data_IF_699611670827
#
_entry.id   IF_699611670827
#
_cell.length_a   1.000
_cell.length_b   1.000
_cell.length_c   1.000
_cell.angle_alpha   90.00
_cell.angle_beta   90.00
_cell.angle_gamma   90.00
#
_symmetry.space_group_name_H-M   'P 1'
#
loop_
_entity.id
_entity.type
_entity.pdbx_description
1 polymer ?
#
# COMPACT_ATOMS: atom_id res chain seq x y z
N UNK A 1 8.98 13.26 24.94
CA UNK A 1 9.27 11.83 24.51
C UNK A 1 7.61 10.93 24.45
N UNK A 2 7.57 10.58 25.89
CA UNK A 2 6.28 9.56 26.31
C UNK A 2 4.83 10.26 25.56
N UNK A 3 4.92 11.52 26.21
CA UNK A 3 3.42 12.06 25.55
C UNK A 3 3.09 11.87 23.97
N UNK A 4 4.15 12.09 23.07
CA UNK A 4 4.38 11.67 21.33
C UNK A 4 4.01 10.23 20.99
N UNK A 5 4.19 9.33 21.96
CA UNK A 5 3.94 7.92 21.87
C UNK A 5 2.80 7.71 22.14
N UNK A 6 2.25 8.31 23.02
CA UNK A 6 1.09 8.13 23.63
C UNK A 6 -0.31 8.40 22.57
N UNK A 7 0.16 9.71 22.28
CA UNK A 7 -0.75 10.73 21.02
C UNK A 7 -0.89 9.40 19.85
N UNK A 8 0.40 9.12 19.44
CA UNK A 8 0.88 8.29 18.46
C UNK A 8 -0.26 6.58 18.09
N UNK A 9 0.25 5.67 19.74
CA UNK A 9 -0.56 4.88 19.66
C UNK A 9 -2.18 5.09 19.78
N UNK A 10 -2.38 5.98 20.44
CA UNK A 10 -4.07 6.75 20.51
C UNK A 10 -4.90 6.53 19.16
N UNK A 11 -4.30 7.59 18.38
CA UNK A 11 -4.20 7.61 17.03
C UNK A 11 -4.32 6.38 16.10
N UNK A 12 -3.33 5.71 15.82
CA UNK A 12 -3.54 4.47 15.38
C UNK A 12 -4.65 3.81 15.48
N UNK A 13 -4.84 3.17 16.98
CA UNK A 13 -5.41 2.55 17.71
C UNK A 13 -6.90 2.91 17.67
N UNK A 14 -7.42 3.63 17.33
CA UNK A 14 -8.61 4.59 17.12
C UNK A 14 -8.78 4.29 15.60
N UNK A 15 -8.31 4.77 14.96
CA UNK A 15 -8.20 4.51 13.12
C UNK A 15 -9.01 3.01 12.78
N UNK A 16 -7.33 1.77 13.52
CA UNK A 16 -8.24 0.47 13.59
C UNK A 16 -9.24 0.28 14.00
N UNK A 17 -9.83 0.18 15.09
CA UNK A 17 -11.31 0.13 15.61
C UNK A 17 -11.81 1.00 14.80
N UNK A 18 -12.30 2.20 14.04
CA UNK A 18 -13.17 2.56 13.03
C UNK A 18 -12.98 2.08 11.81
N UNK A 19 -11.86 2.06 11.53
CA UNK A 19 -11.79 1.07 9.85
C UNK A 19 -12.50 -0.13 10.17
N UNK A 20 -12.17 -0.87 11.22
CA UNK A 20 -12.63 -2.63 11.46
C UNK A 20 -14.21 -2.34 11.08
N UNK A 21 -14.80 -1.33 12.24
CA UNK A 21 -16.25 -1.37 12.81
C UNK A 21 -16.67 -1.25 11.33
N UNK A 22 -16.26 -0.16 10.74
CA UNK A 22 -16.95 0.45 9.25
C UNK A 22 -16.80 -0.77 8.69
N UNK A 23 -15.77 -1.27 7.72
CA UNK A 23 -15.55 -2.41 6.79
C UNK A 23 -16.61 -3.03 7.26
N UNK A 24 -16.92 -3.79 8.19
CA UNK A 24 -17.54 -5.27 8.90
C UNK A 24 -19.61 -4.48 8.84
N UNK A 25 -19.84 -3.23 8.80
CA UNK A 25 -21.12 -2.84 9.17
C UNK A 25 -21.20 -2.36 7.40
N UNK A 26 -19.63 -2.03 6.66
CA UNK A 26 -19.84 -2.37 5.11
C UNK A 26 -20.17 -3.20 4.30
N UNK A 27 -19.70 -4.18 4.93
CA UNK A 27 -19.72 -6.01 4.00
C UNK A 27 -21.34 -6.27 4.41
N UNK A 28 -21.47 -6.12 5.32
CA UNK A 28 -23.16 -6.14 5.70
C UNK A 28 -24.12 -5.55 4.47
N UNK A 29 -23.96 -3.91 4.14
CA UNK A 29 -24.81 -3.36 3.61
C UNK A 29 -24.40 -3.83 2.01
N UNK A 30 -23.08 -4.05 1.46
CA UNK A 30 -22.77 -4.37 0.58
C UNK A 30 -23.72 -5.80 0.06
N UNK A 31 -23.74 -6.82 1.15
CA UNK A 31 -24.21 -8.03 0.59
C UNK A 31 -25.84 -7.75 0.31
N UNK A 32 -26.65 -6.36 0.94
CA UNK A 32 -28.01 -6.54 0.56
C UNK A 32 -28.06 -5.30 -0.66
N UNK A 33 -26.59 -4.73 -1.10
CA UNK A 33 -27.15 -3.99 -2.24
C UNK A 33 -26.35 -4.06 -3.51
N UNK A 34 -25.59 -5.25 -3.08
CA UNK A 34 -24.69 -5.81 -4.72
C UNK A 34 -25.79 -6.94 -5.80
N UNK A 35 -27.17 -6.79 -5.23
CA UNK A 35 -28.14 -7.61 -6.03
C UNK A 35 -28.62 -6.85 -7.12
N UNK A 36 -27.96 -5.92 -7.69
CA UNK A 36 -28.92 -4.59 -8.45
C UNK A 36 -28.36 -3.54 -8.99
N UNK A 37 -27.33 -2.81 -8.55
CA UNK A 37 -26.75 -1.62 -9.06
C UNK A 37 -25.13 -1.80 -9.44
N UNK A 38 -24.42 -0.61 -10.57
CA UNK A 38 -23.54 -0.89 -11.38
C UNK A 38 -22.78 0.51 -10.32
N UNK A 39 -23.93 1.07 -9.23
CA UNK A 39 -23.07 1.94 -8.28
C UNK A 39 -22.46 1.86 -7.20
N UNK A 40 -22.16 0.51 -7.06
CA UNK A 40 -21.85 0.26 -5.44
C UNK A 40 -20.11 0.58 -5.25
N UNK A 41 -19.70 0.61 -6.21
CA UNK A 41 -18.04 1.15 -6.35
C UNK A 41 -17.97 3.06 -5.41
N UNK A 42 -19.23 3.92 -6.31
CA UNK A 42 -19.12 4.93 -5.86
C UNK A 42 -19.33 5.49 -4.47
N UNK A 43 -20.38 4.76 -4.22
CA UNK A 43 -20.96 4.60 -2.60
C UNK A 43 -19.89 4.24 -1.92
N UNK A 44 -18.98 3.37 -2.18
CA UNK A 44 -18.14 2.12 -1.22
C UNK A 44 -17.12 3.37 -1.25
N UNK A 45 -16.29 4.59 -2.11
CA UNK A 45 -15.65 5.31 -2.48
C UNK A 45 -15.73 6.62 -1.37
N UNK A 46 -17.26 7.10 -1.77
CA UNK A 46 -17.92 8.07 -0.90
C UNK A 46 -17.66 7.94 0.57
N UNK A 47 -17.98 6.78 1.06
CA UNK A 47 -17.93 6.44 2.02
C UNK A 47 -16.12 6.32 2.37
N UNK A 48 -15.54 6.04 2.08
CA UNK A 48 -13.86 5.94 2.30
C UNK A 48 -13.78 7.36 3.03
N UNK A 49 -14.35 8.57 1.81
CA UNK A 49 -14.15 9.52 2.41
C UNK A 49 -14.71 10.21 3.77
N UNK A 50 -16.04 10.23 3.75
CA UNK A 50 -16.66 10.43 5.23
C UNK A 50 -15.73 9.94 6.55
N UNK A 51 -15.60 8.17 5.77
CA UNK A 51 -14.83 7.82 7.28
C UNK A 51 -13.21 8.26 7.49
N UNK A 52 -13.16 8.95 6.59
CA UNK A 52 -11.85 9.38 6.75
C UNK A 52 -11.40 10.64 7.61
N UNK A 53 -12.79 11.88 7.42
CA UNK A 53 -12.91 12.69 7.84
C UNK A 53 -13.67 12.26 9.43
N UNK A 54 -14.10 11.48 9.45
CA UNK A 54 -15.04 10.95 10.82
C UNK A 54 -13.68 10.70 11.49
N UNK A 55 -12.96 9.95 10.98
CA UNK A 55 -11.54 9.43 11.77
C UNK A 55 -10.34 10.33 12.07
N UNK A 56 -10.42 11.10 11.47
CA UNK A 56 -9.76 12.66 11.90
C UNK A 56 -10.24 13.49 13.01
N UNK A 57 -11.60 13.46 12.89
CA UNK A 57 -12.45 14.04 13.95
C UNK A 57 -12.21 13.11 14.91
N UNK A 58 -12.51 12.36 15.53
CA UNK A 58 -12.09 11.10 16.24
C UNK A 58 -10.91 11.45 17.22
N UNK A 59 -10.15 12.17 16.37
CA UNK A 59 -8.45 11.99 16.50
C UNK A 59 -7.92 10.68 16.23
N UNK A 60 -8.09 10.09 15.50
CA UNK A 60 -7.36 9.04 14.45
C UNK A 60 -6.47 9.72 13.50
N UNK A 61 -6.16 8.71 12.48
CA UNK A 61 -5.13 9.03 11.60
C UNK A 61 -6.35 8.41 10.12
N UNK A 62 -6.79 9.69 9.66
CA UNK A 62 -8.22 8.71 8.75
C UNK A 62 -7.48 8.04 7.55
N UNK A 63 -6.45 8.30 7.14
CA UNK A 63 -5.41 7.38 5.59
C UNK A 63 -5.30 5.48 5.99
N UNK A 64 -5.07 5.98 7.83
CA UNK A 64 -5.45 4.48 8.00
C UNK A 64 -6.20 3.58 8.32
N UNK A 65 -7.85 4.66 8.87
CA UNK A 65 -8.94 3.74 8.75
C UNK A 65 -9.45 3.63 7.57
N UNK A 66 -8.99 4.55 6.55
CA UNK A 66 -9.40 4.09 5.15
C UNK A 66 -8.74 2.56 4.74
N UNK A 67 -7.75 2.32 5.08
CA UNK A 67 -6.91 1.41 4.35
C UNK A 67 -6.91 0.29 5.58
N UNK A 68 -7.63 0.15 6.38
CA UNK A 68 -7.80 -0.81 7.33
C UNK A 68 -9.48 -0.78 6.80
N UNK A 69 -10.37 -0.29 6.55
CA UNK A 69 -11.74 -0.34 5.84
C UNK A 69 -11.50 -0.95 4.54
N UNK A 70 -11.13 -0.79 3.84
CA UNK A 70 -10.31 -1.40 2.43
C UNK A 70 -9.86 -2.65 2.73
N UNK A 71 -9.38 -2.59 3.59
CA UNK A 71 -8.36 -4.44 4.17
C UNK A 71 -9.39 -5.21 4.48
N UNK A 72 -10.59 -5.07 4.89
CA UNK A 72 -11.50 -5.42 5.87
C UNK A 72 -12.31 -5.75 4.78
N UNK A 73 -12.58 -4.83 3.69
CA UNK A 73 -13.61 -4.94 2.56
C UNK A 73 -13.18 -5.99 1.76
N UNK A 74 -11.66 -6.07 1.22
CA UNK A 74 -10.55 -6.91 0.48
C UNK A 74 -10.81 -8.63 1.04
N UNK A 75 -10.59 -8.40 2.24
CA UNK A 75 -10.87 -9.95 2.86
C UNK A 75 -12.13 -10.69 3.15
N UNK A 76 -13.11 -9.32 2.90
CA UNK A 76 -14.42 -9.91 3.16
C UNK A 76 -14.85 -11.38 3.29
N UNK A 77 -14.79 -12.61 2.28
CA UNK A 77 -14.59 -13.91 2.44
C UNK A 77 -14.21 -14.31 3.37
N UNK A 78 -12.78 -14.05 3.73
CA UNK A 78 -12.47 -14.76 4.94
C UNK A 78 -12.96 -13.81 6.71
N UNK A 79 -13.42 -12.98 6.33
CA UNK A 79 -13.94 -12.51 7.79
C UNK A 79 -15.07 -13.01 8.11
N UNK A 80 -15.73 -13.26 6.72
CA UNK A 80 -16.95 -14.42 6.88
C UNK A 80 -16.99 -15.28 7.61
N UNK A 81 -15.87 -16.49 6.89
CA UNK A 81 -16.07 -17.60 7.45
C UNK A 81 -15.66 -17.49 8.47
N UNK A 82 -14.33 -16.78 9.37
CA UNK A 82 -14.04 -16.57 10.77
C UNK A 82 -15.64 -16.03 11.65
N UNK A 83 -16.28 -15.42 11.22
CA UNK A 83 -17.78 -14.79 11.45
C UNK A 83 -19.02 -16.01 12.00
N UNK A 84 -18.35 -17.12 10.36
CA UNK A 84 -19.68 -18.12 10.57
C UNK A 84 -21.24 -17.60 9.90
N UNK A 85 -21.03 -16.82 9.25
CA UNK A 85 -21.68 -16.00 7.92
C UNK A 85 -21.81 -16.45 6.43
N UNK A 86 -22.84 -17.12 6.47
CA UNK A 86 -23.39 -17.65 5.24
C UNK A 86 -23.81 -16.85 4.50
N UNK A 87 -23.10 -16.85 3.41
CA UNK A 87 -23.22 -15.89 2.05
C UNK A 87 -21.87 -15.79 1.47
N UNK A 88 -21.91 -15.42 0.00
CA UNK A 88 -21.23 -14.88 -0.44
C UNK A 88 -20.43 -13.27 0.02
N UNK A 89 -19.48 -12.97 0.36
CA UNK A 89 -18.67 -11.70 0.70
C UNK A 89 -17.59 -11.67 0.06
N UNK A 90 -17.67 -12.20 -1.71
CA UNK A 90 -16.35 -11.41 -2.06
C UNK A 90 -16.56 -10.45 -2.55
N UNK A 91 -16.04 -9.53 -3.06
CA UNK A 91 -16.03 -8.14 -3.94
C UNK A 91 -16.30 -8.44 -4.86
N UNK A 92 -17.26 -7.82 -5.60
CA UNK A 92 -17.61 -8.27 -7.38
C UNK A 92 -16.41 -7.55 -8.20
N UNK A 93 -16.02 -8.34 -9.31
CA UNK A 93 -14.90 -7.82 -10.21
C UNK A 93 -15.46 -6.61 -10.59
N UNK A 94 -16.33 -6.34 -11.23
CA UNK A 94 -16.67 -4.79 -11.72
C UNK A 94 -15.99 -3.50 -10.62
N UNK A 95 -16.32 -3.92 -9.27
CA UNK A 95 -15.49 -3.22 -8.43
C UNK A 95 -14.23 -2.70 -7.66
N UNK A 96 -13.34 -3.73 -8.64
CA UNK A 96 -12.11 -3.98 -8.92
C UNK A 96 -11.56 -3.27 -9.69
N UNK A 97 -12.10 -3.16 -10.53
CA UNK A 97 -11.82 -2.85 -12.34
C UNK A 97 -11.97 -1.01 -11.64
N UNK A 98 -12.97 -0.73 -11.76
CA UNK A 98 -12.96 0.61 -11.29
C UNK A 98 -11.97 1.59 -10.43
N UNK A 99 -11.76 0.54 -9.19
CA UNK A 99 -10.33 0.77 -8.27
C UNK A 99 -9.43 0.57 -9.09
N UNK A 100 -8.88 -0.25 -9.83
CA UNK A 100 -7.81 0.15 -10.57
C UNK A 100 -7.70 0.94 -11.70
N UNK A 101 -8.75 1.16 -12.25
CA UNK A 101 -8.71 2.16 -13.15
C UNK A 101 -8.79 3.98 -12.47
N UNK A 102 -9.26 3.87 -11.14
CA UNK A 102 -8.73 4.89 -10.42
C UNK A 102 -7.29 5.33 -10.02
N UNK A 103 -6.93 4.48 -9.37
CA UNK A 103 -5.48 4.10 -8.90
C UNK A 103 -4.67 4.38 -10.19
N UNK A 104 -4.12 4.33 -10.74
CA UNK A 104 -3.94 4.46 -12.25
C UNK A 104 -3.88 5.72 -12.86
N UNK A 105 -5.47 6.21 -12.74
CA UNK A 105 -5.96 7.77 -12.57
C UNK A 105 -5.05 8.36 -11.75
N UNK A 106 -5.45 8.06 -10.66
CA UNK A 106 -4.50 9.45 -9.78
C UNK A 106 -3.03 9.15 -9.57
N UNK A 107 -2.29 7.96 -9.71
CA UNK A 107 -0.63 7.83 -9.76
C UNK A 107 -0.69 8.59 -10.82
N UNK A 108 -1.02 8.24 -12.77
CA UNK A 108 -0.32 9.16 -13.33
C UNK A 108 -0.70 10.42 -13.37
N UNK A 109 -1.54 10.88 -12.55
CA UNK A 109 -2.21 12.37 -12.70
C UNK A 109 -0.64 13.30 -11.67
N UNK A 110 -0.35 11.70 -10.54
CA UNK A 110 0.37 12.59 -9.96
C UNK A 110 1.97 12.42 -10.17
N UNK A 111 2.25 11.59 -10.88
CA UNK A 111 3.64 11.61 -11.83
C UNK A 111 3.58 13.15 -12.67
N UNK A 112 3.05 12.99 -13.34
CA UNK A 112 2.64 13.85 -14.03
C UNK A 112 2.85 15.53 -13.42
N UNK A 113 2.16 15.41 -12.38
CA UNK A 113 2.16 17.07 -11.68
C UNK A 113 3.42 17.16 -11.02
N UNK A 114 3.96 15.97 -10.66
CA UNK A 114 5.52 15.88 -9.95
C UNK A 114 6.36 16.49 -10.86
N UNK A 115 6.32 16.08 -12.22
CA UNK A 115 7.36 16.03 -13.30
C UNK A 115 6.95 18.03 -13.68
N UNK A 116 5.49 18.10 -13.41
CA UNK A 116 5.33 19.36 -13.87
C UNK A 116 6.05 20.79 -12.89
N UNK A 117 6.24 19.92 -11.56
CA UNK A 117 6.62 20.80 -10.66
C UNK A 117 8.43 20.84 -10.65
N UNK A 118 8.53 20.13 -11.27
CA UNK A 118 10.23 20.00 -11.44
C UNK A 118 10.97 21.27 -12.51
N UNK A 119 11.63 22.21 -11.60
CA UNK A 119 12.39 23.27 -11.95
C UNK A 119 13.56 22.90 -12.19
N UNK A 120 14.26 22.70 -13.37
CA UNK A 120 15.85 22.62 -14.10
C UNK A 120 17.03 23.37 -12.97
N UNK A 121 16.34 24.51 -13.25
CA UNK A 121 17.56 25.73 -12.32
C UNK A 121 17.72 25.20 -11.03
N UNK A 122 17.18 24.32 -9.95
CA UNK A 122 17.00 23.44 -8.81
C UNK A 122 18.38 22.85 -8.71
N UNK A 123 18.84 22.22 -9.80
CA UNK A 123 19.56 21.08 -9.99
C UNK A 123 21.10 22.60 -9.53
N UNK A 124 21.55 22.27 -8.55
CA UNK A 124 22.75 22.65 -7.85
C UNK A 124 23.16 21.72 -7.43
N UNK A 125 24.39 21.58 -7.48
CA UNK A 125 25.64 20.07 -7.06
C UNK A 125 24.78 19.81 -5.56
N UNK A 126 24.40 20.82 -4.89
CA UNK A 126 24.17 20.27 -3.61
C UNK A 126 22.91 20.01 -3.04
N UNK A 127 21.62 19.92 -3.78
CA UNK A 127 20.69 19.10 -4.24
C UNK A 127 20.85 17.59 -4.54
N UNK A 128 22.51 17.60 -5.72
CA UNK A 128 22.12 15.73 -6.27
C UNK A 128 22.76 15.32 -4.60
N UNK A 129 23.91 15.94 -3.98
CA UNK A 129 24.44 15.59 -2.79
C UNK A 129 23.41 14.87 -1.83
N UNK A 130 22.81 15.86 -1.30
CA UNK A 130 21.75 15.47 -0.44
C UNK A 130 20.75 14.66 -1.31
N UNK A 131 20.59 14.16 -1.74
CA UNK A 131 20.03 13.25 -2.64
C UNK A 131 20.90 12.07 -2.68
N UNK A 132 21.50 12.06 -3.21
CA UNK A 132 22.87 10.86 -2.78
C UNK A 132 22.98 10.40 -1.57
N UNK A 133 23.08 11.43 -0.89
CA UNK A 133 23.08 10.90 0.92
C UNK A 133 21.61 10.11 1.49
N UNK A 134 20.79 10.74 0.84
CA UNK A 134 19.21 10.19 1.35
C UNK A 134 19.31 9.14 0.98
N UNK A 135 19.99 8.75 -0.50
CA UNK A 135 19.04 7.43 -1.21
C UNK A 135 20.62 6.44 -0.05
N UNK A 136 21.62 6.55 0.11
CA UNK A 136 22.49 5.94 0.79
C UNK A 136 21.68 5.66 1.91
N UNK A 137 21.43 6.75 2.90
CA UNK A 137 20.67 6.11 4.39
C UNK A 137 19.27 5.43 3.65
N UNK A 138 18.77 5.35 2.72
CA UNK A 138 17.51 4.75 2.55
C UNK A 138 17.40 3.31 2.67
N UNK A 139 18.81 2.91 2.00
CA UNK A 139 19.31 1.73 1.24
C UNK A 139 20.15 1.44 2.81
N UNK A 140 20.87 1.95 3.11
CA UNK A 140 21.69 1.68 4.58
C UNK A 140 20.70 0.70 6.01
N UNK A 141 19.81 1.90 5.76
CA UNK A 141 18.65 1.23 7.12
C UNK A 141 17.63 -0.08 6.27
N UNK A 142 17.43 -0.05 4.85
CA UNK A 142 16.83 -1.32 4.66
C UNK A 142 18.07 -2.42 4.82
N UNK A 143 18.98 -2.12 4.40
CA UNK A 143 20.25 -3.10 4.39
C UNK A 143 20.20 -3.92 6.20
N UNK A 144 20.11 -3.13 7.28
CA UNK A 144 20.14 -3.32 8.21
C UNK A 144 18.85 -3.93 8.86
N UNK A 145 17.68 -3.69 8.17
CA UNK A 145 16.07 -4.24 8.05
C UNK A 145 16.06 -5.72 7.98
N UNK A 146 16.73 -6.01 6.54
CA UNK A 146 16.35 -7.30 6.29
C UNK A 146 17.95 -8.11 6.68
N UNK A 147 18.63 -7.27 6.97
CA UNK A 147 19.41 -8.08 7.44
C UNK A 147 18.97 -8.84 9.52
N UNK A 148 18.37 -7.68 10.09
CA UNK A 148 17.75 -8.12 11.25
C UNK A 148 16.54 -8.96 10.77
N UNK A 149 15.74 -9.00 10.08
CA UNK A 149 14.96 -10.01 9.52
C UNK A 149 15.08 -11.66 8.69
N UNK A 150 16.42 -11.19 8.04
CA UNK A 150 16.98 -12.81 7.83
C UNK A 150 17.71 -13.47 9.04
N UNK A 151 18.20 -13.00 9.93
CA UNK A 151 18.15 -13.32 11.39
C UNK A 151 17.39 -14.23 12.02
N UNK A 152 16.20 -13.52 12.09
CA UNK A 152 14.92 -13.77 12.74
C UNK A 152 14.17 -14.91 12.19
N UNK A 153 14.08 -15.00 10.54
CA UNK A 153 13.90 -16.52 10.01
C UNK A 153 14.43 -16.32 8.96
N UNK A 154 15.48 -17.44 8.71
CA UNK A 154 16.73 -18.17 7.97
C UNK A 154 15.73 -18.28 6.57
N UNK A 155 14.86 -18.50 6.32
CA UNK A 155 13.74 -19.17 5.02
C UNK A 155 13.72 -17.89 4.20
N UNK A 156 14.02 -16.88 4.35
CA UNK A 156 13.68 -15.41 3.74
C UNK A 156 15.00 -14.77 3.37
N UNK A 157 16.40 -15.95 3.96
CA UNK A 157 17.87 -15.73 3.38
C UNK A 157 17.72 -15.97 2.17
N UNK A 158 17.39 -16.79 1.16
CA UNK A 158 17.26 -16.76 -0.46
C UNK A 158 16.31 -15.86 -0.70
N UNK A 159 15.37 -14.72 -0.64
CA UNK A 159 14.15 -13.93 -0.60
C UNK A 159 15.12 -12.63 -0.18
N UNK A 160 16.59 -12.21 0.45
CA UNK A 160 16.80 -11.49 0.98
C UNK A 160 17.46 -10.31 -0.01
N UNK A 161 18.07 -10.68 -1.20
CA UNK A 161 18.42 -10.03 -2.32
C UNK A 161 17.09 -8.92 -3.10
N UNK A 162 16.09 -9.79 -2.68
CA UNK A 162 14.53 -9.00 -3.59
C UNK A 162 13.73 -8.10 -2.38
N UNK A 163 14.35 -8.50 -0.85
CA UNK A 163 13.84 -7.45 -0.24
C UNK A 163 14.58 -6.63 -0.02
N UNK A 164 15.96 -6.56 -0.34
CA UNK A 164 16.75 -5.41 -0.39
C UNK A 164 16.41 -4.19 -1.64
N UNK A 165 16.93 -4.82 -2.50
CA UNK A 165 16.19 -3.82 -3.87
C UNK A 165 14.92 -3.44 -4.08
N UNK A 166 14.19 -4.03 -3.74
CA UNK A 166 12.65 -3.94 -4.07
C UNK A 166 12.21 -3.13 -3.29
N UNK A 167 12.85 -1.91 -3.53
CA UNK A 167 11.91 -0.51 -2.39
C UNK A 167 11.60 0.80 -2.96
N UNK A 168 10.75 0.60 -4.66
CA UNK A 168 10.52 1.64 -4.70
C UNK A 168 9.56 2.76 -3.85
N UNK A 169 9.94 4.02 -3.83
CA UNK A 169 8.97 4.89 -2.90
C UNK A 169 7.60 5.20 -3.93
N UNK A 170 6.70 5.02 -2.69
CA UNK A 170 5.36 5.64 -3.46
C UNK A 170 4.97 7.21 -3.38
N UNK A 171 3.79 7.57 -3.79
CA UNK A 171 3.58 9.03 -3.92
C UNK A 171 3.43 9.21 -2.58
N UNK A 172 3.34 8.65 -1.16
CA UNK A 172 3.16 9.09 0.33
C UNK A 172 4.20 9.88 0.46
N UNK A 173 5.66 9.85 -0.09
CA UNK A 173 6.73 9.91 -0.03
C UNK A 173 6.53 11.42 -0.62
N UNK A 174 6.31 11.85 -1.41
CA UNK A 174 5.98 13.05 -2.41
C UNK A 174 4.82 14.01 -1.44
N UNK A 175 3.32 13.18 -1.45
CA UNK A 175 3.17 13.85 -0.86
C UNK A 175 3.28 14.42 0.91
N UNK A 176 3.97 13.98 1.20
CA UNK A 176 4.86 14.58 2.74
C UNK A 176 5.96 15.93 2.57
N UNK A 177 6.39 15.22 1.43
CA UNK A 177 7.18 16.91 0.98
C UNK A 177 6.70 17.90 0.48
N UNK A 178 5.71 17.84 0.18
CA UNK A 178 4.50 18.99 -0.21
C UNK A 178 3.88 19.66 0.61
N UNK A 179 3.84 18.96 1.70
CA UNK A 179 3.25 19.80 3.45
C UNK A 179 3.76 20.23 4.05
N UNK A 180 5.30 20.49 3.85
CA UNK A 180 5.52 21.96 4.69
C UNK A 180 5.56 23.62 3.88
N UNK A 181 5.56 22.76 2.50
CA UNK A 181 5.37 23.69 1.30
C UNK A 181 3.92 24.68 1.81
N UNK A 182 2.76 23.91 1.78
CA UNK A 182 1.19 23.66 1.80
C UNK A 182 1.10 24.66 3.06
N UNK A 183 1.99 24.27 4.35
CA UNK A 183 1.70 24.96 5.79
C UNK A 183 2.68 26.05 5.32
N UNK A 184 3.14 27.00 4.83
CA UNK A 184 3.93 28.02 3.85
C UNK A 184 5.21 28.12 4.55
N UNK A 185 5.75 27.24 4.84
CA UNK A 185 7.34 26.71 5.32
C UNK A 185 7.77 26.56 4.32
N UNK A 186 8.52 26.75 3.26
CA UNK A 186 9.62 26.52 2.26
C UNK A 186 10.65 26.27 2.60
N UNK A 187 11.21 25.07 3.04
CA UNK A 187 12.64 24.38 3.03
C UNK A 187 12.98 24.35 1.23
N UNK A 188 14.22 24.83 1.17
CA UNK A 188 14.54 25.20 0.01
C UNK A 188 15.25 23.61 -0.34
N UNK A 189 14.50 23.17 -1.67
CA UNK A 189 15.18 21.64 -2.07
C UNK A 189 14.53 20.44 -1.39
N UNK A 190 13.89 20.27 -0.48
CA UNK A 190 13.55 19.20 -0.10
C UNK A 190 12.53 18.84 -1.08
N UNK A 191 11.25 19.72 -2.02
CA UNK A 191 10.74 18.37 -3.08
C UNK A 191 11.33 17.77 -4.22
N UNK A 192 12.87 18.83 -4.50
CA UNK A 192 13.68 18.32 -5.92
C UNK A 192 14.28 17.29 -5.08
N UNK A 193 14.44 17.18 -3.61
CA UNK A 193 15.06 15.58 -3.41
C UNK A 193 14.61 14.82 -2.95
N UNK A 194 13.20 15.10 -2.17
CA UNK A 194 12.37 14.12 -2.85
C UNK A 194 11.46 13.51 -3.83
N UNK A 195 11.79 14.36 -4.92
CA UNK A 195 11.32 13.98 -6.14
C UNK A 195 12.51 13.22 -6.72
N UNK A 196 13.84 13.55 -6.85
CA UNK A 196 14.81 12.73 -7.40
C UNK A 196 15.19 11.33 -6.49
N UNK A 197 14.74 11.23 -5.17
CA UNK A 197 15.00 10.10 -4.66
C UNK A 197 13.42 9.21 -5.03
N UNK A 198 12.46 9.73 -5.00
CA UNK A 198 11.33 9.15 -5.82
C UNK A 198 11.76 8.28 -7.05
N UNK A 199 12.23 9.25 -8.32
CA UNK A 199 12.18 8.50 -9.69
C UNK A 199 14.15 7.78 -9.33
N UNK A 200 14.85 7.50 -8.47
CA UNK A 200 16.15 6.73 -8.60
C UNK A 200 15.62 5.87 -7.93
N UNK A 201 14.62 5.56 -7.07
CA UNK A 201 14.26 4.23 -6.49
C UNK A 201 13.42 3.46 -7.02
N UNK A 202 12.30 4.08 -7.92
CA UNK A 202 11.45 3.59 -8.72
C UNK A 202 12.36 2.86 -9.82
N UNK A 203 13.24 3.76 -10.82
CA UNK A 203 14.66 3.20 -11.63
C UNK A 203 15.01 2.15 -10.93
N UNK A 204 15.70 2.07 -9.76
CA UNK A 204 16.75 1.47 -8.97
C UNK A 204 15.83 -0.21 -8.81
N UNK A 205 14.37 0.03 -8.91
CA UNK A 205 13.30 -0.76 -8.32
C UNK A 205 12.74 -1.56 -9.82
N UNK A 206 12.92 -0.28 -10.90
CA UNK A 206 12.23 -1.47 -12.24
C UNK A 206 13.19 -2.24 -12.45
N UNK A 207 15.27 -1.99 -12.66
CA UNK A 207 16.07 -2.47 -13.47
C UNK A 207 16.31 -3.73 -12.41
N UNK A 208 15.73 -3.72 -10.96
CA UNK A 208 16.14 -4.74 -10.32
C UNK A 208 15.34 -5.50 -10.89
N UNK A 209 13.74 -5.75 -11.08
CA UNK A 209 12.91 -6.32 -11.15
C UNK A 209 13.15 -7.41 -12.57
N UNK A 210 13.74 -6.53 -13.83
CA UNK A 210 13.95 -6.72 -14.74
C UNK A 210 15.33 -7.72 -14.42
N UNK A 211 16.09 -8.08 -13.72
CA UNK A 211 17.43 -8.34 -13.40
C UNK A 211 17.33 -9.93 -12.71
N UNK A 212 16.28 -9.71 -11.90
CA UNK A 212 16.14 -10.30 -10.72
C UNK A 212 14.97 -11.42 -11.06
N UNK A 213 14.03 -11.27 -12.68
CA UNK A 213 12.86 -12.02 -13.24
C UNK A 213 13.82 -13.09 -13.37
N UNK A 214 13.90 -14.18 -12.11
CA UNK A 214 13.81 -15.65 -12.09
C UNK A 214 12.59 -15.96 -12.75
N UNK A 215 12.70 -16.93 -14.36
CA UNK A 215 10.87 -17.32 -14.66
C UNK A 215 10.46 -18.27 -13.75
N UNK A 216 9.55 -17.39 -13.36
CA UNK A 216 8.29 -18.24 -12.29
C UNK A 216 7.99 -19.81 -12.75
N UNK A 217 8.56 -20.63 -12.83
CA UNK A 217 8.58 -21.88 -12.90
C UNK A 217 9.04 -22.65 -11.77
N UNK A 218 8.95 -22.64 -10.56
CA UNK A 218 8.41 -23.53 -9.11
C UNK A 218 7.56 -23.61 -7.81
N UNK A 219 6.93 -22.38 -7.68
CA UNK A 219 6.39 -22.06 -6.64
C UNK A 219 4.54 -22.49 -6.92
N UNK A 220 4.23 -22.54 -7.77
CA UNK A 220 2.59 -23.27 -8.36
C UNK A 220 2.61 -24.50 -8.62
N UNK A 221 2.89 -25.57 -8.49
CA UNK A 221 2.11 -26.68 -8.03
C UNK A 221 1.53 -27.27 -6.93
N UNK A 222 0.26 -26.76 -6.55
CA UNK A 222 0.00 -27.34 -4.88
C UNK A 222 -0.39 -28.76 -5.55
N UNK A 223 0.06 -30.42 -5.35
CA UNK A 223 -0.31 -31.48 -4.86
C UNK A 223 -1.73 -31.76 -5.77
N UNK A 224 -1.53 -32.43 -6.86
CA UNK A 224 -2.06 -33.30 -6.92
C UNK A 224 -2.09 -34.48 -6.92
N UNK A 225 -2.57 -34.80 -5.36
CA UNK A 225 -2.49 -35.98 -5.05
C UNK A 225 -3.40 -37.02 -6.14
N UNK A 226 -2.98 -38.11 -6.41
CA UNK A 226 -3.66 -39.15 -7.77
C UNK A 226 -5.09 -39.25 -7.60
N UNK A 227 -5.79 -39.73 -8.94
CA UNK A 227 -6.71 -40.19 -8.93
C UNK A 227 -6.94 -41.49 -9.00
N UNK A 228 -6.69 -42.01 -7.44
CA UNK A 228 -6.83 -44.00 -7.92
C UNK A 228 -8.17 -43.77 -8.90
N UNK A 229 -8.03 -44.06 -9.53
CA UNK A 229 -9.19 -45.11 -10.65
C UNK A 229 -9.34 -46.41 -9.68
N UNK A 230 -10.93 -46.44 -9.59
CA UNK A 230 -11.48 -47.83 -9.09
C UNK A 230 -11.12 -48.70 -10.63
N UNK A 231 -10.20 -49.55 -9.98
CA UNK A 231 -10.58 -50.70 -11.57
C UNK A 231 -11.38 -52.10 -11.19
N UNK A 232 -12.29 -51.72 -11.21
CA UNK A 232 -13.35 -53.08 -11.80
C UNK A 232 -12.88 -53.68 -12.72
N UNK A 233 -12.48 -55.17 -12.87
CA UNK A 233 -12.66 -56.30 -13.58
C UNK A 233 -12.13 -57.56 -12.68
N UNK A 234 -12.20 -58.81 -12.42
CA UNK A 234 -13.59 -59.26 -12.59
C UNK A 234 -14.30 -60.47 -12.02
#
# INVERSE_FOLDING_TARGET
>A
MAQAGKNLASAFTTAIVIGVIAGVFWMKVLRTFQKNKPLAYVVTLALAFILYAFAEAAGGNGAIAVLVFGLALGNGQRLAEAFKWQGDYAIATPMKDVQTAVVFFVNTFFFVYLGLLFDFKTFNELAILVTAAVLVALYAGRAIAVYALTRVNAALKDQSRYLMWFAPRGLAAAVLAFLPASQGKSIPGLVETAFLAILATNIIAAIATFVFEQPAKQAQQPQAKAPQKPRIVR
#
